data_IF_347821316620
#
_entry.id   IF_347821316620
#
_cell.length_a   1.000
_cell.length_b   1.000
_cell.length_c   1.000
_cell.angle_alpha   90.00
_cell.angle_beta   90.00
_cell.angle_gamma   90.00
#
_symmetry.space_group_name_H-M   'P 1'
#
loop_
_entity.id
_entity.type
_entity.pdbx_description
1 polymer ?
#
# COMPACT_ATOMS: atom_id res chain seq x y z
N UNK A 1 25.79 -4.45 22.85
CA UNK A 1 25.02 -5.49 23.70
C UNK A 1 23.44 -4.65 23.01
N UNK A 2 23.57 -3.55 24.24
CA UNK A 2 22.29 -2.53 24.25
C UNK A 2 22.27 -1.88 23.31
N UNK A 3 23.10 -1.72 22.29
CA UNK A 3 22.88 -0.17 21.00
C UNK A 3 22.13 -1.02 20.14
N UNK A 4 21.90 -2.39 19.90
CA UNK A 4 21.57 -3.17 18.69
C UNK A 4 19.59 -2.78 18.43
N UNK A 5 19.46 -2.70 19.62
CA UNK A 5 18.13 -2.91 20.06
C UNK A 5 17.27 -1.62 20.11
N UNK A 6 17.83 -0.81 20.76
CA UNK A 6 17.47 0.35 21.32
C UNK A 6 16.71 1.23 20.07
N UNK A 7 16.51 1.01 18.36
CA UNK A 7 15.56 1.55 17.35
C UNK A 7 14.88 1.03 17.41
N UNK A 8 14.55 -0.03 18.35
CA UNK A 8 13.00 -1.04 18.53
C UNK A 8 12.24 -0.14 19.41
N UNK A 9 12.60 0.28 20.19
CA UNK A 9 12.15 1.63 21.32
C UNK A 9 11.27 2.94 20.99
N UNK A 10 11.66 2.99 19.32
CA UNK A 10 11.33 4.07 19.03
C UNK A 10 10.10 3.48 18.42
N UNK A 11 9.85 2.34 17.62
CA UNK A 11 9.11 1.76 17.23
C UNK A 11 7.50 2.30 17.55
N UNK A 12 6.56 2.87 16.99
CA UNK A 12 5.33 2.83 17.74
C UNK A 12 4.32 1.64 17.21
N UNK A 13 3.17 1.23 18.18
CA UNK A 13 2.64 -0.11 17.87
C UNK A 13 2.24 0.14 16.80
N UNK A 14 2.30 -0.74 15.45
CA UNK A 14 2.04 -0.96 14.38
C UNK A 14 0.34 -0.74 14.64
N UNK A 15 -0.66 0.00 13.77
CA UNK A 15 -2.06 0.05 14.18
C UNK A 15 -2.36 -1.11 13.57
N UNK A 16 -3.18 -1.98 14.09
CA UNK A 16 -3.44 -3.22 13.83
C UNK A 16 -4.34 -3.12 12.39
N UNK A 17 -3.55 -3.76 11.57
CA UNK A 17 -4.08 -4.12 10.05
C UNK A 17 -5.69 -4.47 9.75
N UNK A 18 -7.06 -3.73 8.91
CA UNK A 18 -8.09 -3.80 8.93
C UNK A 18 -8.42 -5.67 8.73
N UNK A 19 -9.00 -6.29 8.89
CA UNK A 19 -9.14 -7.80 9.21
C UNK A 19 -9.37 -7.83 6.91
N UNK A 20 -10.00 -6.63 6.54
CA UNK A 20 -10.17 -7.11 4.85
C UNK A 20 -8.62 -7.00 4.39
N UNK A 21 -7.82 -6.49 5.03
CA UNK A 21 -6.74 -6.52 4.07
C UNK A 21 -5.69 -7.68 4.40
N UNK A 22 -6.35 -8.67 5.38
CA UNK A 22 -5.58 -10.15 5.60
C UNK A 22 -6.34 -11.00 4.84
N UNK A 23 -7.06 -10.98 3.69
CA UNK A 23 -7.37 -11.91 2.72
C UNK A 23 -7.46 -10.86 1.62
N UNK A 24 -7.52 -12.02 0.12
CA UNK A 24 -7.26 -13.31 0.19
C UNK A 24 -5.40 -13.85 0.85
N UNK A 25 -4.68 -13.34 0.95
CA UNK A 25 -3.06 -13.35 0.96
C UNK A 25 -2.88 -12.99 2.18
N UNK A 26 -1.42 -13.87 2.99
CA UNK A 26 -1.07 -12.85 3.68
C UNK A 26 -0.11 -11.39 3.33
N UNK A 27 0.03 -11.16 1.83
CA UNK A 27 0.07 -9.53 1.68
C UNK A 27 -0.84 -8.68 2.12
N UNK A 28 -0.62 -7.81 2.81
CA UNK A 28 -2.10 -6.68 2.70
C UNK A 28 -2.19 -5.99 1.50
N UNK A 29 -0.46 -5.45 0.89
CA UNK A 29 -0.70 -4.80 -0.41
C UNK A 29 -1.52 -5.40 -1.49
N UNK A 30 -0.97 -6.69 -1.42
CA UNK A 30 -1.46 -7.48 -2.47
C UNK A 30 -3.22 -7.71 -2.80
N UNK A 31 -3.67 -7.89 -1.18
CA UNK A 31 -5.11 -7.74 -1.12
C UNK A 31 -5.56 -6.65 -1.46
N UNK A 32 -4.95 -5.26 -0.94
CA UNK A 32 -5.94 -3.90 -1.28
C UNK A 32 -5.91 -3.82 -2.83
N UNK A 33 -5.20 -4.38 -3.70
CA UNK A 33 -4.83 -4.32 -4.73
C UNK A 33 -6.19 -5.21 -5.95
N UNK A 34 -6.33 -6.31 -5.06
CA UNK A 34 -7.41 -7.09 -5.55
C UNK A 34 -8.18 -6.49 -5.31
N UNK A 35 -8.81 -5.97 -4.15
CA UNK A 35 -10.09 -5.32 -3.79
C UNK A 35 -10.65 -4.49 -4.71
N UNK A 36 -9.23 -3.21 -4.57
CA UNK A 36 -9.52 -2.51 -5.60
C UNK A 36 -10.48 -3.20 -7.38
N UNK A 37 -9.47 -3.64 -8.04
CA UNK A 37 -9.12 -4.17 -9.31
C UNK A 37 -10.67 -4.92 -9.31
N UNK A 38 -10.78 -5.47 -8.57
CA UNK A 38 -11.83 -6.59 -8.23
C UNK A 38 -13.18 -5.72 -7.94
N UNK A 39 -13.21 -4.42 -7.99
CA UNK A 39 -13.98 -3.59 -7.82
C UNK A 39 -15.12 -3.18 -8.90
N UNK A 40 -16.30 -2.98 -9.11
CA UNK A 40 -17.42 -3.11 -10.19
C UNK A 40 -17.60 -1.27 -10.35
N UNK A 41 -16.58 -0.64 -9.57
CA UNK A 41 -16.70 0.87 -9.02
C UNK A 41 -15.59 1.71 -9.40
N UNK A 42 -14.87 1.15 -10.01
CA UNK A 42 -13.63 1.68 -10.68
C UNK A 42 -13.76 1.88 -12.17
N UNK A 43 -12.87 2.34 -12.98
CA UNK A 43 -12.36 2.88 -14.56
C UNK A 43 -11.25 2.43 -14.60
N UNK A 44 -10.63 1.63 -15.75
CA UNK A 44 -9.50 1.06 -16.42
C UNK A 44 -8.16 2.03 -15.91
N UNK A 45 -8.33 2.94 -15.30
CA UNK A 45 -6.99 4.10 -15.46
C UNK A 45 -6.93 3.94 -13.30
N UNK A 46 -7.52 3.57 -12.63
CA UNK A 46 -7.64 2.56 -11.27
C UNK A 46 -7.05 1.54 -11.08
N UNK A 47 -7.57 0.98 -12.34
CA UNK A 47 -7.16 -0.58 -12.10
C UNK A 47 -5.98 -0.60 -12.98
N UNK A 48 -5.72 0.32 -13.63
CA UNK A 48 -3.93 0.44 -14.25
C UNK A 48 -3.03 0.84 -13.29
N UNK A 49 -2.99 1.57 -12.13
CA UNK A 49 -2.51 2.27 -11.06
C UNK A 49 -2.79 0.98 -10.08
N UNK A 50 -3.34 0.69 -9.48
CA UNK A 50 -3.91 -0.33 -8.52
C UNK A 50 -2.78 -1.42 -9.01
N UNK A 51 -2.63 -2.18 -10.25
CA UNK A 51 -1.85 -3.17 -10.50
C UNK A 51 -0.38 -2.59 -10.96
N UNK A 52 -0.09 -1.55 -11.28
CA UNK A 52 1.06 -0.92 -11.21
C UNK A 52 1.95 -0.97 -9.22
N UNK A 53 1.09 -0.07 -8.31
CA UNK A 53 1.24 -0.56 -7.10
C UNK A 53 1.66 -1.45 -6.69
N UNK A 54 0.40 -2.77 -6.91
CA UNK A 54 0.77 -4.25 -6.54
C UNK A 54 2.51 -4.68 -7.17
N UNK A 55 2.65 -4.37 -8.58
CA UNK A 55 4.00 -4.57 -9.36
C UNK A 55 5.29 -4.43 -8.43
N UNK A 56 4.86 -3.33 -7.71
CA UNK A 56 6.11 -2.23 -7.35
C UNK A 56 6.37 -2.99 -5.91
N UNK A 57 5.50 -3.64 -5.41
CA UNK A 57 5.67 -4.04 -4.11
C UNK A 57 5.96 -5.37 -4.60
N UNK A 58 5.46 -5.86 -5.23
CA UNK A 58 6.14 -7.46 -5.33
C UNK A 58 7.61 -7.34 -5.49
N UNK A 59 8.07 -6.35 -6.66
CA UNK A 59 9.60 -6.30 -7.14
C UNK A 59 10.13 -5.65 -5.69
N UNK A 60 9.65 -4.80 -4.61
CA UNK A 60 10.21 -4.50 -3.65
C UNK A 60 10.48 -5.86 -2.63
N UNK A 61 9.46 -6.59 -2.43
CA UNK A 61 10.06 -8.22 -1.56
C UNK A 61 10.58 -9.00 -2.17
N UNK A 62 10.77 -9.08 -3.95
CA UNK A 62 11.76 -9.83 -4.22
C UNK A 62 13.07 -8.84 -3.80
N UNK A 63 13.08 -7.73 -4.28
CA UNK A 63 14.27 -7.43 -3.67
C UNK A 63 15.16 -7.45 -2.38
N UNK A 64 14.21 -6.79 -1.86
CA UNK A 64 14.49 -7.64 -0.18
C UNK A 64 15.02 -8.71 0.34
N UNK A 65 13.91 -9.69 -0.94
CA UNK A 65 14.59 -11.27 -0.51
C UNK A 65 16.03 -11.65 -1.46
N UNK A 66 16.52 -10.88 -2.05
CA UNK A 66 17.10 -11.32 -2.80
C UNK A 66 18.66 -10.11 -2.85
N UNK A 67 18.69 -9.47 -2.03
CA UNK A 67 19.42 -8.69 -1.73
C UNK A 67 20.96 -9.21 -1.26
N UNK A 68 22.28 -8.47 -2.12
CA UNK A 68 23.16 -8.78 -1.52
C UNK A 68 24.24 -7.81 -1.72
N UNK A 69 25.34 -7.84 -0.46
CA UNK A 69 24.53 -8.69 0.79
C UNK A 69 23.80 -8.36 1.40
N UNK A 70 23.10 -9.86 2.27
CA UNK A 70 21.73 -9.49 2.87
C UNK A 70 21.66 -8.69 3.82
N UNK A 71 20.04 -8.02 3.99
CA UNK A 71 20.12 -6.95 4.15
C UNK A 71 19.60 -7.08 6.10
N UNK A 72 20.44 -6.16 6.78
CA UNK A 72 20.33 -6.16 8.00
C UNK A 72 18.60 -6.09 8.65
N UNK A 73 18.67 -6.65 10.18
CA UNK A 73 17.27 -6.57 10.37
C UNK A 73 16.45 -5.18 10.29
N UNK A 74 17.09 -4.06 10.63
CA UNK A 74 16.95 -2.39 11.12
C UNK A 74 16.96 -2.31 9.98
N UNK A 75 17.35 -2.45 8.29
CA UNK A 75 17.29 -1.95 6.61
C UNK A 75 16.06 -2.82 6.61
N UNK A 76 15.92 -4.06 7.00
CA UNK A 76 14.60 -4.56 6.24
C UNK A 76 13.42 -4.19 7.08
N UNK A 77 13.37 -3.50 8.38
CA UNK A 77 12.35 -2.55 8.62
C UNK A 77 12.25 -1.36 8.31
N UNK A 78 13.37 -1.13 7.85
CA UNK A 78 12.97 0.42 7.37
C UNK A 78 12.46 0.87 6.36
N UNK A 79 12.58 -0.45 5.48
CA UNK A 79 12.27 -0.91 3.61
C UNK A 79 10.60 -1.37 3.85
N UNK A 80 10.38 -2.16 4.63
CA UNK A 80 8.80 -2.05 5.09
C UNK A 80 8.15 -1.34 5.57
N UNK A 81 8.42 -0.35 6.77
CA UNK A 81 8.05 0.61 6.91
C UNK A 81 7.15 1.48 5.68
N UNK A 82 8.64 1.96 4.93
CA UNK A 82 7.85 2.45 3.38
C UNK A 82 6.50 2.10 2.62
N UNK A 83 6.52 0.70 3.12
CA UNK A 83 5.51 -0.43 2.48
C UNK A 83 4.38 -0.36 3.10
N UNK A 84 4.19 -0.53 4.58
CA UNK A 84 3.53 -0.32 5.38
C UNK A 84 2.54 1.26 5.46
N UNK A 85 3.25 2.33 5.29
CA UNK A 85 2.62 3.80 5.31
C UNK A 85 2.04 3.80 3.83
N UNK A 86 2.80 3.06 2.48
CA UNK A 86 2.18 3.32 1.36
C UNK A 86 0.56 2.41 1.36
N UNK A 87 0.24 1.64 2.10
CA UNK A 87 -0.52 0.59 2.29
C UNK A 87 -1.52 1.79 2.98
N UNK A 88 -1.10 1.71 3.97
CA UNK A 88 -2.36 2.70 4.63
C UNK A 88 -2.80 3.98 3.97
N UNK A 89 -1.77 4.49 3.25
CA UNK A 89 -2.12 5.40 2.70
C UNK A 89 -3.23 5.12 1.22
N UNK A 90 -2.85 4.64 0.83
CA UNK A 90 -4.12 4.10 -0.79
C UNK A 90 -5.35 3.31 0.24
N UNK A 91 -5.15 2.32 1.00
CA UNK A 91 -6.36 2.09 2.16
C UNK A 91 -7.47 3.58 2.26
N UNK A 92 -6.84 4.07 2.70
CA UNK A 92 -7.57 5.32 3.27
C UNK A 92 -8.19 5.79 2.32
N UNK A 93 -7.60 5.77 0.77
CA UNK A 93 -8.09 6.85 0.07
C UNK A 93 -9.24 5.96 -0.89
N UNK A 94 -9.00 4.67 -0.79
CA UNK A 94 -10.08 3.69 -1.20
C UNK A 94 -11.22 3.33 -0.52
N UNK A 95 -10.75 3.87 0.92
CA UNK A 95 -12.75 3.73 2.10
C UNK A 95 -13.18 5.21 1.66
N UNK A 96 -12.49 6.13 1.51
CA UNK A 96 -13.05 7.20 0.96
C UNK A 96 -13.67 7.15 -0.23
N UNK A 97 -13.13 6.62 -1.18
CA UNK A 97 -13.61 7.04 -2.62
C UNK A 97 -15.07 5.69 -3.08
N UNK A 98 -14.98 4.25 -1.74
CA UNK A 98 -15.69 3.71 -1.59
C UNK A 98 -17.38 3.62 -1.16
N UNK A 99 -17.08 5.01 0.25
CA UNK A 99 -17.63 5.55 0.50
C UNK A 99 -18.34 6.54 0.48
N UNK A 100 -17.77 7.52 -0.19
CA UNK A 100 -18.47 8.62 -0.81
C UNK A 100 -19.25 7.81 -2.25
N UNK A 101 -18.76 6.92 -3.15
CA UNK A 101 -19.42 5.93 -4.28
C UNK A 101 -20.92 5.47 -3.61
N UNK A 102 -20.89 4.68 -2.43
CA UNK A 102 -22.06 4.43 -2.22
C UNK A 102 -22.97 5.54 -1.70
N UNK A 103 -22.83 6.85 -0.88
CA UNK A 103 -23.58 8.03 -0.54
C UNK A 103 -23.72 9.12 -1.73
N UNK A 104 -23.16 8.60 -2.70
CA UNK A 104 -23.45 9.74 -4.14
C UNK A 104 -25.30 8.55 -5.15
N UNK A 105 -25.28 7.56 -4.22
CA UNK A 105 -26.13 6.51 -4.69
C UNK A 105 -26.17 5.66 -5.58
N UNK A 106 -24.35 5.22 -6.01
CA UNK A 106 -23.92 4.71 -6.82
C UNK A 106 -24.19 5.26 -7.96
N UNK A 107 -23.55 6.76 -8.13
CA UNK A 107 -23.19 7.82 -9.22
C UNK A 107 -21.75 7.81 -9.28
N UNK A 108 -20.91 7.56 -10.72
CA UNK A 108 -19.19 7.43 -10.59
C UNK A 108 -19.24 8.82 -10.82
N UNK A 109 -19.97 9.35 -11.55
CA UNK A 109 -19.98 11.15 -12.11
C UNK A 109 -19.93 12.38 -10.54
N UNK A 110 -20.76 11.34 -9.65
CA UNK A 110 -20.28 12.78 -8.29
C UNK A 110 -19.34 12.26 -7.62
N UNK A 111 -18.37 11.13 -7.60
CA UNK A 111 -16.88 11.12 -6.87
C UNK A 111 -15.95 11.00 -7.82
N UNK A 112 -15.85 12.10 -8.37
CA UNK A 112 -14.91 12.22 -9.39
C UNK A 112 -14.03 13.02 -8.21
N UNK A 113 -13.71 13.81 -7.21
CA UNK A 113 -13.00 14.17 -6.56
C UNK A 113 -11.94 13.00 -5.57
N UNK A 114 -12.73 12.42 -4.90
CA UNK A 114 -12.56 11.00 -4.15
C UNK A 114 -11.64 9.85 -5.26
N UNK A 115 -11.84 9.97 -6.05
CA UNK A 115 -11.20 8.84 -7.30
C UNK A 115 -9.80 9.50 -7.44
N UNK A 116 -9.79 10.63 -7.64
CA UNK A 116 -8.87 11.42 -8.32
C UNK A 116 -7.83 11.43 -7.30
N UNK A 117 -8.46 11.98 -6.02
CA UNK A 117 -7.53 11.35 -4.10
C UNK A 117 -6.79 10.16 -4.87
N UNK A 118 -7.99 9.04 -4.78
CA UNK A 118 -6.94 7.64 -4.96
C UNK A 118 -6.24 7.37 -6.39
N UNK A 119 -6.30 7.89 -7.37
CA UNK A 119 -5.36 7.39 -8.23
C UNK A 119 -3.83 8.48 -7.92
N UNK A 120 -4.36 9.84 -6.90
CA UNK A 120 -2.60 10.19 -6.32
C UNK A 120 -2.08 9.22 -5.26
N UNK A 121 -3.03 8.75 -4.78
CA UNK A 121 -2.41 7.82 -3.55
C UNK A 121 -1.69 6.53 -4.35
N UNK A 122 -2.74 6.02 -4.93
CA UNK A 122 -1.66 4.89 -6.02
C UNK A 122 0.08 5.03 -6.22
N UNK A 123 -0.57 6.42 -7.32
CA UNK A 123 0.80 7.02 -7.84
C UNK A 123 2.19 6.91 -6.97
N UNK A 124 1.76 8.00 -5.50
CA UNK A 124 2.27 8.02 -4.50
C UNK A 124 2.96 7.25 -3.58
N UNK A 125 2.09 6.07 -3.24
CA UNK A 125 2.42 4.61 -3.14
C UNK A 125 3.44 3.65 -4.01
N UNK A 126 3.43 3.97 -5.10
CA UNK A 126 3.81 3.65 -6.39
C UNK A 126 5.19 4.14 -6.14
N UNK A 127 5.67 5.27 -6.21
CA UNK A 127 6.76 6.08 -5.67
C UNK A 127 7.58 6.13 -4.92
N UNK A 128 7.05 5.87 -3.84
CA UNK A 128 7.44 5.20 -2.23
C UNK A 128 7.96 3.98 -2.48
N UNK A 129 7.30 2.53 -2.77
CA UNK A 129 8.20 1.10 -3.28
C UNK A 129 9.22 1.55 -3.89
N UNK A 130 9.38 2.29 -5.12
CA UNK A 130 10.59 2.30 -6.16
C UNK A 130 11.60 2.84 -5.49
N UNK A 131 11.13 4.27 -4.47
CA UNK A 131 12.15 5.25 -3.85
C UNK A 131 12.81 3.79 -2.67
N UNK A 132 11.97 3.66 -2.05
CA UNK A 132 12.81 2.21 -1.04
C UNK A 132 13.47 1.16 -1.56
N UNK A 133 13.54 0.66 -2.62
CA UNK A 133 14.52 -0.12 -3.67
C UNK A 133 15.59 0.40 -4.18
N UNK A 134 15.61 1.44 -4.26
CA UNK A 134 16.63 2.39 -5.40
C UNK A 134 17.82 3.15 -3.96
N UNK A 135 17.14 4.06 -3.28
CA UNK A 135 17.76 4.55 -2.15
C UNK A 135 17.57 4.07 -0.89
#
# INVERSE_FOLDING_TARGET
MADEWEWLRQLQPSEALPERLCVPTASPELNLGVQVIGSNIVGNDVVELAAQYMVEHARLELWIGSHEPPLGFRQQFERGRASSEALLAVYEAWVEFETAYQASGRKVDQVRGERERLKVALRRATDALVRARIE
#
